data_IF_491150407939
#
_entry.id   IF_491150407939
#
_cell.length_a   1.000
_cell.length_b   1.000
_cell.length_c   1.000
_cell.angle_alpha   90.00
_cell.angle_beta   90.00
_cell.angle_gamma   90.00
#
_symmetry.space_group_name_H-M   'P 1'
#
loop_
_entity.id
_entity.type
_entity.pdbx_description
1 polymer ?
#
# COMPACT_ATOMS: atom_id res chain seq x y z
N UNK A 1 17.87 33.68 20.72
CA UNK A 1 18.38 32.70 21.71
C UNK A 1 18.21 31.16 21.13
N UNK A 2 19.52 30.64 20.63
CA UNK A 2 19.32 29.60 19.80
C UNK A 2 18.45 28.43 20.23
N UNK A 3 17.77 27.59 19.80
CA UNK A 3 17.24 26.38 20.33
C UNK A 3 17.77 25.41 19.20
N UNK A 4 18.24 24.70 20.98
CA UNK A 4 19.46 23.44 20.12
C UNK A 4 17.92 22.28 20.13
N UNK A 5 18.02 22.19 18.89
CA UNK A 5 16.94 20.52 18.68
C UNK A 5 17.34 19.11 18.89
N UNK A 6 18.66 19.34 19.79
CA UNK A 6 19.77 17.60 19.98
C UNK A 6 19.17 17.53 21.03
N UNK A 7 19.34 18.80 22.11
CA UNK A 7 19.50 18.45 23.68
C UNK A 7 17.52 18.71 23.71
N UNK A 8 16.69 19.44 23.10
CA UNK A 8 15.49 19.56 23.30
C UNK A 8 14.28 18.93 22.78
N UNK A 9 13.30 20.01 22.89
CA UNK A 9 12.04 19.03 22.26
C UNK A 9 12.08 19.35 20.59
N UNK A 10 11.62 17.82 20.05
CA UNK A 10 11.94 17.93 18.38
C UNK A 10 10.57 17.40 17.82
N UNK A 11 10.06 17.64 16.48
CA UNK A 11 9.41 16.37 15.82
C UNK A 11 10.25 16.36 14.43
N UNK A 12 10.59 14.80 14.60
CA UNK A 12 11.10 14.38 13.33
C UNK A 12 10.24 13.61 12.47
N UNK A 13 10.57 14.27 11.39
CA UNK A 13 9.90 13.94 10.02
C UNK A 13 10.32 12.81 9.59
N UNK A 14 10.26 11.74 9.19
CA UNK A 14 11.10 10.22 8.03
C UNK A 14 10.59 9.86 7.13
N UNK A 15 11.06 10.39 6.04
CA UNK A 15 10.45 9.76 4.40
C UNK A 15 11.89 8.91 3.88
N UNK A 16 11.78 7.53 3.95
CA UNK A 16 12.63 6.44 3.69
C UNK A 16 14.26 7.06 4.23
N UNK A 17 15.18 7.48 3.52
CA UNK A 17 16.93 7.41 4.23
C UNK A 17 16.66 9.40 4.48
N UNK A 18 15.66 10.08 4.22
CA UNK A 18 15.29 11.53 4.57
C UNK A 18 15.06 11.59 5.78
N UNK A 19 15.50 12.40 6.54
CA UNK A 19 15.05 12.85 7.96
C UNK A 19 15.14 14.25 8.10
N UNK A 20 14.01 15.26 8.93
CA UNK A 20 14.13 16.62 9.13
C UNK A 20 13.93 16.96 10.57
N UNK A 21 14.49 16.99 11.22
CA UNK A 21 13.85 17.63 12.30
C UNK A 21 13.75 19.09 13.08
N UNK A 22 12.78 19.21 13.54
CA UNK A 22 12.27 20.57 13.65
C UNK A 22 11.89 20.48 15.36
N UNK A 23 12.83 21.96 15.77
CA UNK A 23 12.42 22.62 17.04
C UNK A 23 12.02 24.05 16.87
N UNK A 24 11.31 24.76 18.14
CA UNK A 24 11.09 26.40 18.01
C UNK A 24 9.96 26.27 17.77
N UNK A 25 9.63 28.00 17.19
CA UNK A 25 8.88 28.61 16.40
C UNK A 25 9.04 28.51 15.37
N UNK A 26 8.10 27.41 14.03
CA UNK A 26 8.36 26.94 12.70
C UNK A 26 7.33 27.96 12.08
N UNK A 27 7.37 28.32 11.08
CA UNK A 27 6.45 28.77 10.17
C UNK A 27 6.45 28.23 8.38
N UNK A 28 5.40 27.53 8.12
CA UNK A 28 5.29 27.04 6.58
C UNK A 28 6.52 26.03 6.05
N UNK A 29 6.06 24.83 6.94
CA UNK A 29 7.70 23.95 6.58
C UNK A 29 6.49 23.02 5.90
N UNK A 30 7.11 22.85 4.91
CA UNK A 30 6.55 21.70 3.65
C UNK A 30 8.16 20.91 3.64
N UNK A 31 7.59 19.50 3.25
CA UNK A 31 8.04 18.52 2.83
C UNK A 31 7.46 17.57 1.69
N UNK A 32 8.08 17.11 0.80
CA UNK A 32 7.47 16.16 -0.47
C UNK A 32 8.24 15.48 -0.37
N UNK A 33 7.42 13.98 -0.75
CA UNK A 33 7.81 12.58 -0.94
C UNK A 33 7.15 11.80 -1.97
N UNK A 34 8.45 10.84 -2.48
CA UNK A 34 7.61 10.10 -3.60
C UNK A 34 7.32 8.32 -2.86
N UNK A 35 7.20 8.77 -1.44
CA UNK A 35 7.03 7.89 -1.34
C UNK A 35 5.89 8.31 -0.66
N UNK A 36 4.89 6.71 -0.19
CA UNK A 36 3.50 6.51 0.46
C UNK A 36 3.35 6.23 1.81
N UNK A 37 4.63 5.99 2.34
CA UNK A 37 4.81 6.18 3.73
C UNK A 37 5.86 7.91 4.52
N UNK A 38 5.12 7.63 5.40
CA UNK A 38 6.19 9.29 5.99
C UNK A 38 5.87 8.27 7.96
N UNK A 39 6.71 8.89 8.42
CA UNK A 39 7.26 7.90 9.59
C UNK A 39 7.60 9.77 10.62
N UNK A 40 6.48 9.36 11.59
CA UNK A 40 6.72 11.09 12.55
C UNK A 40 6.55 10.59 14.31
N UNK A 41 7.62 11.23 14.33
CA UNK A 41 8.03 10.97 15.63
C UNK A 41 8.53 12.13 16.70
N UNK A 42 7.45 12.35 17.73
CA UNK A 42 7.63 13.52 18.28
C UNK A 42 8.59 13.18 19.84
N UNK A 43 9.34 13.99 20.10
CA UNK A 43 10.29 14.04 21.40
C UNK A 43 9.62 15.45 22.62
N UNK A 44 9.04 15.00 23.53
CA UNK A 44 8.61 16.11 24.47
C UNK A 44 9.34 15.90 25.60
N UNK A 45 9.88 16.85 26.47
CA UNK A 45 10.07 16.77 28.44
C UNK A 45 8.70 17.60 28.51
N UNK A 46 8.10 18.68 28.01
CA UNK A 46 7.18 19.38 28.89
C UNK A 46 5.84 19.80 27.76
N UNK A 47 4.93 19.91 28.44
CA UNK A 47 3.73 20.63 27.72
C UNK A 47 3.85 22.08 26.75
N UNK A 48 3.30 22.05 25.75
CA UNK A 48 3.49 23.38 24.81
C UNK A 48 2.55 23.24 23.86
N UNK A 49 2.20 24.29 22.90
CA UNK A 49 1.53 24.65 21.99
C UNK A 49 1.32 23.43 20.63
N UNK A 50 2.17 22.74 20.69
CA UNK A 50 2.01 21.69 19.75
C UNK A 50 2.18 21.91 18.48
N UNK A 51 2.17 21.19 17.73
CA UNK A 51 1.79 21.46 15.82
C UNK A 51 0.55 20.87 15.68
N UNK A 52 0.16 21.37 13.67
CA UNK A 52 -0.81 20.71 13.23
C UNK A 52 0.51 20.60 12.14
N UNK A 53 0.14 19.38 11.30
CA UNK A 53 0.31 18.72 9.85
C UNK A 53 -0.99 18.65 9.03
N UNK A 54 -0.54 19.08 7.75
CA UNK A 54 -1.34 19.31 6.71
C UNK A 54 -0.83 18.55 5.81
N UNK A 55 -1.29 17.37 5.14
CA UNK A 55 -0.71 16.46 4.31
C UNK A 55 -2.05 16.39 2.98
N UNK A 56 -1.46 16.20 1.56
CA UNK A 56 -1.93 16.17 1.02
C UNK A 56 -1.48 15.09 -0.24
N UNK A 57 -2.16 13.94 -0.54
CA UNK A 57 -1.90 13.33 -1.80
C UNK A 57 -1.66 13.87 -3.07
N UNK A 58 -0.37 13.74 -3.69
CA UNK A 58 -0.20 14.42 -4.58
C UNK A 58 -0.44 12.89 -5.97
N UNK A 59 -0.82 13.22 -6.91
CA UNK A 59 -1.28 12.04 -7.53
C UNK A 59 0.67 11.94 -8.25
N UNK A 60 0.65 10.19 -8.32
CA UNK A 60 2.05 10.26 -8.84
C UNK A 60 2.14 10.92 -10.40
N UNK A 61 3.13 11.03 -10.79
CA UNK A 61 3.89 11.09 -12.38
C UNK A 61 4.16 9.81 -12.93
N UNK A 62 4.40 8.86 -12.27
CA UNK A 62 4.60 7.47 -12.54
C UNK A 62 3.37 6.66 -13.01
N UNK A 63 3.32 6.58 -14.24
CA UNK A 63 2.32 5.44 -15.18
C UNK A 63 1.95 4.73 -15.00
N UNK A 64 2.67 3.93 -13.94
CA UNK A 64 2.95 2.84 -13.03
C UNK A 64 2.42 2.64 -11.65
N UNK A 65 2.06 3.91 -10.92
CA UNK A 65 1.82 4.04 -9.86
C UNK A 65 0.21 3.88 -9.46
N UNK A 66 0.14 2.61 -8.55
CA UNK A 66 -1.06 2.26 -8.30
C UNK A 66 -1.36 1.58 -6.38
N UNK A 67 -0.30 1.44 -5.82
CA UNK A 67 -0.29 1.47 -4.73
C UNK A 67 -1.04 2.04 -4.05
N UNK A 68 -1.89 1.00 -3.18
CA UNK A 68 -2.79 1.68 -2.17
C UNK A 68 -2.49 0.92 -0.88
N UNK A 69 -3.12 1.78 0.27
CA UNK A 69 -3.10 1.50 1.66
C UNK A 69 -4.24 1.55 1.94
N UNK A 70 -5.20 0.09 2.15
CA UNK A 70 -7.08 -0.11 2.51
C UNK A 70 -7.03 -0.95 4.04
N UNK A 71 -7.46 -0.02 4.38
CA UNK A 71 -8.18 -0.08 6.20
C UNK A 71 -9.32 0.12 6.14
N UNK A 72 -10.43 0.18 5.20
CA UNK A 72 -11.70 0.12 5.09
C UNK A 72 -12.22 -1.29 5.22
N UNK A 73 -13.16 -1.64 6.07
CA UNK A 73 -13.80 -2.77 5.91
C UNK A 73 -14.17 -3.80 5.12
N UNK A 74 -14.51 -3.27 3.96
CA UNK A 74 -14.94 -3.78 2.73
C UNK A 74 -14.84 -3.07 1.63
N UNK A 75 -13.63 -3.20 0.74
CA UNK A 75 -13.21 -2.83 -0.50
C UNK A 75 -13.28 -3.40 -1.69
N UNK A 76 -13.65 -2.67 -3.07
CA UNK A 76 -13.70 -3.38 -3.71
C UNK A 76 -11.76 -3.19 -4.83
N UNK A 77 -11.17 -4.16 -5.27
CA UNK A 77 -9.80 -3.79 -5.49
C UNK A 77 -10.00 -4.68 -6.73
N UNK A 78 -9.93 -3.43 -7.96
CA UNK A 78 -9.55 -4.09 -9.43
C UNK A 78 -8.05 -3.75 -9.87
N UNK A 79 -7.92 -4.47 -11.02
CA UNK A 79 -6.70 -4.36 -11.87
C UNK A 79 -6.97 -2.86 -12.58
N UNK A 80 -5.36 -1.99 -12.46
CA UNK A 80 -5.73 -0.99 -12.78
C UNK A 80 -6.33 -0.62 -14.46
N UNK A 81 -6.97 0.38 -14.56
CA UNK A 81 -7.92 0.42 -16.32
C UNK A 81 -9.08 -0.55 -16.00
N UNK A 82 -9.26 -1.51 -15.29
CA UNK A 82 -10.57 -1.99 -15.13
C UNK A 82 -11.98 -1.14 -15.57
N UNK A 83 -12.85 -1.64 -16.03
CA UNK A 83 -12.87 -2.83 -16.70
C UNK A 83 -12.28 -3.12 -18.41
N UNK A 84 -11.09 -2.15 -18.62
CA UNK A 84 -10.38 -2.22 -20.05
C UNK A 84 -9.20 -3.23 -19.50
N UNK A 85 -8.65 -3.47 -20.15
CA UNK A 85 -7.80 -4.50 -19.96
C UNK A 85 -6.42 -3.80 -19.17
N UNK A 86 -5.77 -4.75 -18.37
CA UNK A 86 -4.60 -3.93 -17.40
C UNK A 86 -3.50 -3.45 -18.53
N UNK A 87 -2.46 -2.36 -18.01
CA UNK A 87 -1.44 -1.82 -18.67
C UNK A 87 -0.35 -2.78 -18.59
N UNK A 88 1.04 -2.91 -19.53
CA UNK A 88 1.83 -3.96 -19.53
C UNK A 88 2.62 -2.89 -18.40
N UNK A 89 3.87 -3.80 -17.75
CA UNK A 89 4.98 -3.41 -16.88
C UNK A 89 3.97 -2.78 -15.53
N UNK A 90 3.11 -3.11 -15.21
CA UNK A 90 2.76 -3.04 -13.77
C UNK A 90 3.35 -3.64 -12.64
N UNK A 91 3.56 -2.99 -11.60
CA UNK A 91 3.81 -3.11 -10.16
C UNK A 91 3.14 -2.25 -9.38
N UNK A 92 1.84 -3.10 -9.02
CA UNK A 92 0.87 -2.40 -7.92
C UNK A 92 1.06 -3.30 -7.01
N UNK A 93 0.72 -2.70 -5.31
CA UNK A 93 0.65 -3.21 -4.53
C UNK A 93 -0.31 -2.66 -3.45
N UNK A 94 -1.53 -3.37 -3.08
CA UNK A 94 -2.53 -3.08 -2.56
C UNK A 94 -2.19 -3.32 -0.96
N UNK A 95 -1.99 -2.75 -0.21
CA UNK A 95 -1.74 -3.35 1.46
C UNK A 95 -2.77 -3.11 2.10
N UNK A 96 -3.13 -4.07 3.21
CA UNK A 96 -4.63 -4.01 4.16
C UNK A 96 -4.04 -4.27 5.45
N UNK A 97 -4.73 -3.06 6.35
CA UNK A 97 -4.17 -3.47 7.32
C UNK A 97 -5.42 -3.18 8.55
N UNK A 98 -5.66 -4.14 9.17
CA UNK A 98 -6.90 -4.60 9.92
C UNK A 98 -6.13 -4.11 12.17
N UNK A 99 -6.98 -3.99 12.38
CA UNK A 99 -6.83 -5.08 14.02
C UNK A 99 -6.32 -5.68 14.17
N UNK A 100 -5.62 -6.16 14.98
CA UNK A 100 -5.40 -7.83 15.54
C UNK A 100 -5.82 -8.64 15.72
N UNK A 101 -7.39 -7.92 15.81
CA UNK A 101 -8.61 -9.07 15.87
C UNK A 101 -9.14 -9.50 14.62
N UNK A 102 -9.07 -9.04 14.02
CA UNK A 102 -9.37 -8.65 12.20
C UNK A 102 -8.82 -9.91 11.35
N UNK A 103 -9.34 -10.44 10.47
CA UNK A 103 -9.00 -11.34 9.27
C UNK A 103 -9.43 -10.83 8.32
N UNK A 104 -7.77 -10.66 6.94
CA UNK A 104 -8.18 -10.29 5.70
C UNK A 104 -8.91 -11.36 4.86
N UNK A 105 -9.90 -11.33 4.50
CA UNK A 105 -10.32 -12.49 3.44
C UNK A 105 -10.57 -11.44 1.95
N UNK A 106 -10.20 -12.15 0.84
CA UNK A 106 -10.53 -11.76 -0.65
C UNK A 106 -11.46 -12.40 -1.46
N UNK A 107 -12.69 -11.99 -1.68
CA UNK A 107 -13.41 -12.81 -2.59
C UNK A 107 -13.63 -12.41 -4.34
N UNK A 108 -12.81 -13.38 -5.07
CA UNK A 108 -12.30 -13.32 -6.45
C UNK A 108 -13.48 -13.16 -7.23
N UNK A 109 -14.07 -12.15 -8.19
CA UNK A 109 -15.01 -12.23 -8.36
C UNK A 109 -14.51 -12.26 -10.22
N UNK A 110 -13.59 -11.83 -10.63
CA UNK A 110 -12.88 -11.93 -12.14
C UNK A 110 -11.88 -12.28 -12.03
N UNK A 111 -11.33 -12.94 -12.62
CA UNK A 111 -9.92 -13.04 -12.63
C UNK A 111 -9.30 -13.75 -14.34
N UNK A 112 -8.21 -12.82 -14.75
CA UNK A 112 -7.90 -12.97 -16.31
C UNK A 112 -6.45 -12.73 -16.02
N UNK A 113 -5.42 -13.51 -16.04
CA UNK A 113 -4.14 -12.81 -16.19
C UNK A 113 -3.31 -13.62 -17.11
N UNK A 114 -2.22 -12.86 -17.92
CA UNK A 114 -1.71 -13.83 -18.46
C UNK A 114 -0.84 -15.37 -17.79
N UNK A 115 -0.59 -16.50 -18.11
CA UNK A 115 0.30 -17.36 -18.03
C UNK A 115 -0.46 -18.78 -17.67
N UNK A 116 0.35 -19.75 -16.32
CA UNK A 116 -0.19 -20.83 -16.82
C UNK A 116 0.34 -21.39 -15.25
N UNK A 117 -0.55 -21.80 -14.62
CA UNK A 117 -0.51 -22.28 -12.89
C UNK A 117 0.15 -23.47 -13.18
N UNK A 118 1.38 -24.31 -12.16
CA UNK A 118 1.51 -23.05 -11.11
C UNK A 118 2.91 -22.41 -11.21
N UNK A 119 3.43 -22.07 -12.40
CA UNK A 119 4.60 -21.29 -12.44
C UNK A 119 4.66 -19.79 -12.68
N UNK A 120 3.46 -19.67 -13.32
CA UNK A 120 3.36 -17.90 -13.42
C UNK A 120 4.38 -17.13 -13.98
N UNK A 121 4.91 -17.38 -14.75
CA UNK A 121 6.32 -16.66 -15.48
C UNK A 121 5.85 -15.34 -16.05
N UNK A 122 4.60 -15.53 -16.72
CA UNK A 122 4.39 -13.62 -16.77
C UNK A 122 3.86 -12.55 -15.85
N UNK A 123 2.52 -12.29 -16.07
CA UNK A 123 1.61 -11.71 -15.35
C UNK A 123 1.25 -12.80 -13.96
N UNK A 124 1.41 -12.00 -13.13
CA UNK A 124 0.68 -12.89 -11.35
C UNK A 124 0.10 -11.99 -10.91
N UNK A 125 -0.83 -12.73 -9.65
CA UNK A 125 -1.73 -11.87 -8.43
C UNK A 125 -1.08 -12.72 -7.48
N UNK A 126 -0.16 -11.82 -6.58
CA UNK A 126 0.35 -12.44 -5.32
C UNK A 126 -0.10 -12.01 -4.23
N UNK A 127 -1.20 -12.65 -3.19
CA UNK A 127 -1.68 -12.63 -2.01
C UNK A 127 -0.83 -12.86 -0.75
N UNK A 128 -0.02 -11.91 -0.36
CA UNK A 128 0.98 -12.08 0.40
C UNK A 128 0.22 -12.01 2.25
N UNK A 129 0.74 -12.77 3.22
CA UNK A 129 0.34 -12.78 4.67
C UNK A 129 1.41 -11.84 5.43
N UNK A 130 1.17 -10.73 5.98
CA UNK A 130 3.07 -10.28 6.62
C UNK A 130 3.34 -10.53 7.94
N UNK A 131 2.49 -11.46 8.13
CA UNK A 131 2.58 -12.27 9.91
C UNK A 131 3.15 -13.66 9.66
N UNK A 132 2.86 -14.21 9.00
CA UNK A 132 3.35 -15.23 8.51
C UNK A 132 4.23 -15.39 7.31
N UNK A 133 4.57 -14.27 6.71
CA UNK A 133 5.15 -14.25 4.98
C UNK A 133 4.84 -15.64 4.03
N UNK A 134 3.31 -16.35 4.78
CA UNK A 134 2.60 -16.89 3.42
C UNK A 134 2.77 -16.27 2.00
N UNK A 135 2.69 -17.21 1.07
CA UNK A 135 2.33 -16.12 -0.54
C UNK A 135 1.70 -17.50 -1.27
N UNK A 136 1.13 -16.99 -1.65
CA UNK A 136 -0.15 -17.96 -2.60
C UNK A 136 0.25 -16.71 -4.28
N UNK A 137 0.48 -17.37 -4.76
CA UNK A 137 0.49 -17.02 -6.38
C UNK A 137 -0.32 -16.95 -7.43
N UNK A 138 -0.68 -16.51 -8.06
CA UNK A 138 -2.32 -16.71 -9.07
C UNK A 138 -1.65 -16.22 -10.50
N UNK A 139 -2.19 -17.41 -11.94
CA UNK A 139 -2.33 -16.65 -12.88
C UNK A 139 -3.18 -17.65 -13.79
N UNK A 140 -3.09 -16.77 -14.90
CA UNK A 140 -4.08 -17.65 -15.95
C UNK A 140 -5.89 -17.21 -15.46
N UNK A 141 -6.70 -17.96 -16.04
CA UNK A 141 -8.14 -17.79 -16.16
C UNK A 141 -8.98 -18.77 -15.55
N UNK A 142 -9.36 -18.06 -14.55
CA UNK A 142 -10.22 -18.71 -13.33
C UNK A 142 -11.99 -18.56 -13.75
N UNK A 143 -12.83 -19.67 -14.22
CA UNK A 143 -14.23 -19.84 -14.29
C UNK A 143 -15.31 -19.08 -13.07
N UNK A 144 -14.32 -19.95 -11.69
CA UNK A 144 -15.43 -19.67 -10.83
C UNK A 144 -15.08 -19.06 -9.72
N UNK A 145 -16.16 -18.22 -9.06
CA UNK A 145 -15.74 -17.49 -7.47
C UNK A 145 -15.04 -18.62 -6.89
N UNK A 146 -14.30 -17.66 -5.97
CA UNK A 146 -13.51 -18.40 -4.90
C UNK A 146 -12.50 -17.12 -3.92
N UNK A 147 -12.66 -17.74 -2.56
CA UNK A 147 -12.07 -16.66 -1.72
C UNK A 147 -10.81 -17.47 -1.13
N UNK A 148 -9.99 -16.83 -0.52
CA UNK A 148 -8.63 -16.81 -0.04
C UNK A 148 -8.62 -16.16 1.07
N UNK A 149 -8.22 -16.49 2.41
CA UNK A 149 -8.45 -15.74 4.27
C UNK A 149 -6.47 -15.91 4.49
N UNK A 150 -6.44 -14.87 4.91
CA UNK A 150 -5.09 -14.99 5.34
C UNK A 150 -4.81 -15.02 6.94
N UNK A 151 -4.04 -15.49 7.11
CA UNK A 151 -4.03 -16.21 8.58
C UNK A 151 -4.34 -14.92 9.95
N UNK A 152 -3.74 -13.64 9.29
CA UNK A 152 -3.65 -11.97 9.28
C UNK A 152 -4.02 -11.12 9.75
N UNK A 153 -4.23 -10.27 10.46
CA UNK A 153 -4.91 -8.79 10.23
C UNK A 153 -3.80 -7.51 9.69
N UNK A 154 -2.71 -8.06 8.64
CA UNK A 154 -1.86 -7.08 7.81
C UNK A 154 -1.57 -8.31 6.82
N UNK A 155 -1.80 -7.87 5.61
CA UNK A 155 -1.48 -8.35 4.14
C UNK A 155 -1.47 -7.80 3.25
N UNK A 156 -0.93 -8.13 2.26
CA UNK A 156 -0.69 -7.63 0.99
C UNK A 156 -1.24 -8.09 -0.57
N UNK A 157 -1.51 -7.82 -1.53
CA UNK A 157 -1.88 -7.82 -2.32
C UNK A 157 -0.50 -7.39 -3.19
N UNK A 158 -0.08 -8.45 -4.21
CA UNK A 158 1.12 -7.53 -5.61
C UNK A 158 0.76 -8.11 -6.94
N UNK A 159 0.23 -7.05 -7.04
CA UNK A 159 -0.05 -7.59 -8.96
C UNK A 159 1.15 -7.10 -10.07
N UNK A 160 2.12 -7.64 -10.84
CA UNK A 160 2.71 -7.83 -11.66
C UNK A 160 2.36 -8.04 -12.99
N UNK A 161 2.52 -7.23 -14.20
CA UNK A 161 2.34 -7.40 -15.47
C UNK A 161 3.90 -7.35 -16.50
N UNK A 162 3.69 -8.22 -17.20
CA UNK A 162 5.34 -8.04 -18.44
C UNK A 162 4.31 -7.10 -19.49
N UNK A 163 5.23 -7.09 -20.91
CA UNK A 163 5.26 -6.26 -21.75
C UNK A 163 4.78 -7.00 -22.99
N UNK A 164 4.30 -8.11 -22.24
CA UNK A 164 3.35 -9.11 -23.25
C UNK A 164 2.23 -9.03 -23.38
N UNK A 165 0.76 -10.17 -23.16
CA UNK A 165 0.04 -9.97 -23.38
C UNK A 165 -1.00 -9.70 -22.38
N UNK A 166 -1.67 -8.44 -22.38
CA UNK A 166 -2.74 -7.72 -21.54
C UNK A 166 -4.47 -8.61 -21.57
N UNK A 167 -4.64 -8.81 -20.22
CA UNK A 167 -5.75 -9.30 -20.85
C UNK A 167 -6.85 -8.62 -19.35
N UNK A 168 -8.20 -8.86 -19.15
CA UNK A 168 -9.00 -8.52 -18.82
C UNK A 168 -8.62 -8.18 -16.91
N UNK A 169 -7.80 -8.62 -16.53
CA UNK A 169 -7.44 -8.43 -15.17
C UNK A 169 -8.14 -9.17 -13.94
N UNK A 170 -7.97 -8.44 -12.90
CA UNK A 170 -9.24 -9.13 -11.94
C UNK A 170 -9.97 -8.11 -10.92
N UNK A 171 -10.60 -8.83 -10.23
CA UNK A 171 -12.10 -8.05 -9.34
C UNK A 171 -11.81 -8.65 -8.43
N UNK A 172 -11.48 -8.12 -7.05
CA UNK A 172 -11.89 -9.09 -5.97
C UNK A 172 -12.81 -7.98 -5.24
N UNK A 173 -13.22 -8.78 -3.63
CA UNK A 173 -13.43 -7.74 -3.15
C UNK A 173 -12.92 -8.63 -1.59
N UNK A 174 -12.72 -7.64 -0.59
CA UNK A 174 -11.77 -7.11 -0.09
C UNK A 174 -12.48 -7.08 1.33
N UNK A 175 -12.40 -8.16 2.06
CA UNK A 175 -13.05 -7.80 3.89
C UNK A 175 -12.34 -8.09 4.91
N UNK A 176 -11.82 -6.80 5.80
CA UNK A 176 -11.30 -6.53 7.00
C UNK A 176 -12.28 -6.86 8.02
N UNK A 177 -12.26 -8.42 8.79
CA UNK A 177 -13.41 -8.48 9.56
C UNK A 177 -13.26 -9.58 10.57
#
# INVERSE_FOLDING_TARGET
MYIDCDAGESLEIRIGESRRRLCGKQYQVTMETESNVIAIEHKTHKQGHGYQLLYHLRKSRHKNDCDKLITDRKTIVTSPEWPSKYPSNMNCTYRFVGDPSKKITFRVKVFKLQGKEPRCKHDKLEMIDLLTNDKLTRCGTSSSKYSIRLSGYDGLIRFTSDDNVQLAGFKLIVYIK
#
